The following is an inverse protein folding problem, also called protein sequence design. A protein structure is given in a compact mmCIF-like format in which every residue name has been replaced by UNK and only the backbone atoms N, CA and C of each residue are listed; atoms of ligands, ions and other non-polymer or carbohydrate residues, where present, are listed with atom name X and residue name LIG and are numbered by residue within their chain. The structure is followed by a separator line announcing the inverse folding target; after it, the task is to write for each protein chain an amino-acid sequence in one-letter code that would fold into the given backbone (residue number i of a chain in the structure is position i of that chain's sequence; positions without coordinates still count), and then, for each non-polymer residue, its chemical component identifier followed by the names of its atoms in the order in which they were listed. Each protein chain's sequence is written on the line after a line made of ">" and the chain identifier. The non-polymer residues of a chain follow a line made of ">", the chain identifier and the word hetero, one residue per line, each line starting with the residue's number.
data_IF_644724319314
#
_entry.id   IF_644724319314
#
_cell.length_a   1.000
_cell.length_b   1.000
_cell.length_c   1.000
_cell.angle_alpha   90.00
_cell.angle_beta   90.00
_cell.angle_gamma   90.00
#
_symmetry.space_group_name_H-M   'P 1'
#
loop_
_entity.id
_entity.type
_entity.pdbx_description
1 polymer ?
#
# COMPACT_ATOMS: atom_id res chain seq x y z
N UNK A 1 17.08 2.86 -18.49
CA UNK A 1 16.38 4.39 -18.67
C UNK A 1 15.81 4.27 -17.95
N UNK A 2 15.30 5.44 -16.62
CA UNK A 2 14.62 5.39 -15.40
C UNK A 2 12.62 4.92 -16.02
N UNK A 3 12.47 5.74 -17.73
CA UNK A 3 11.51 6.00 -17.93
C UNK A 3 11.27 4.25 -18.28
N UNK A 4 11.97 3.24 -19.01
CA UNK A 4 11.57 2.06 -19.01
C UNK A 4 11.27 0.78 -17.87
N UNK A 5 12.50 1.31 -16.64
CA UNK A 5 12.15 0.84 -15.56
C UNK A 5 10.84 0.96 -15.14
N UNK A 6 10.60 2.06 -15.09
CA UNK A 6 9.03 2.64 -14.53
C UNK A 6 8.30 2.27 -15.56
N UNK A 7 8.37 1.79 -16.89
CA UNK A 7 7.20 0.91 -17.66
C UNK A 7 7.29 -0.38 -17.21
N UNK A 8 7.98 -1.00 -17.23
CA UNK A 8 8.31 -2.55 -16.50
C UNK A 8 7.58 -2.33 -15.55
N UNK A 9 7.89 -1.89 -14.19
CA UNK A 9 7.10 -2.11 -13.36
C UNK A 9 6.06 -1.84 -13.07
N UNK A 10 5.56 -0.89 -13.52
CA UNK A 10 3.65 -0.25 -13.88
C UNK A 10 3.32 -1.45 -14.44
N UNK A 11 3.44 -2.11 -15.39
CA UNK A 11 3.09 -3.25 -15.94
C UNK A 11 2.89 -4.18 -14.87
N UNK A 12 3.96 -4.93 -14.57
CA UNK A 12 3.83 -6.00 -13.82
C UNK A 12 2.82 -5.48 -12.44
N UNK A 13 3.04 -4.22 -11.95
CA UNK A 13 1.97 -3.86 -10.98
C UNK A 13 0.52 -4.09 -11.11
N UNK A 14 0.11 -3.55 -13.07
CA UNK A 14 -1.52 -3.80 -13.46
C UNK A 14 -1.58 -5.15 -13.46
N UNK A 15 -0.92 -5.85 -14.41
CA UNK A 15 -0.81 -7.49 -14.44
C UNK A 15 -0.53 -8.72 -13.90
N UNK A 16 0.07 -7.84 -12.88
CA UNK A 16 0.80 -8.98 -11.70
C UNK A 16 1.50 -10.33 -12.88
N UNK A 17 1.70 -10.17 -13.95
CA UNK A 17 2.94 -10.90 -15.09
C UNK A 17 4.05 -10.47 -14.82
N UNK A 18 4.94 -11.67 -13.67
CA UNK A 18 6.29 -11.71 -14.22
C UNK A 18 7.10 -11.80 -15.43
N UNK A 19 8.00 -10.84 -15.44
CA UNK A 19 9.06 -11.13 -16.39
C UNK A 19 9.92 -10.90 -16.04
N UNK A 20 11.36 -11.39 -17.05
CA UNK A 20 12.32 -11.47 -16.44
C UNK A 20 13.27 -10.25 -16.24
N UNK A 21 12.43 -8.97 -16.87
CA UNK A 21 13.13 -7.71 -16.88
C UNK A 21 13.01 -6.64 -15.37
N UNK A 22 11.95 -7.64 -14.26
CA UNK A 22 10.55 -6.98 -13.17
C UNK A 22 12.22 -6.63 -12.38
N UNK A 23 12.96 -7.76 -12.04
CA UNK A 23 13.82 -8.13 -10.65
C UNK A 23 15.26 -6.88 -11.30
N UNK A 24 15.82 -6.71 -12.54
CA UNK A 24 16.94 -5.81 -13.11
C UNK A 24 16.08 -4.46 -13.32
N UNK A 25 14.79 -4.19 -13.55
CA UNK A 25 14.16 -2.96 -13.73
C UNK A 25 13.81 -2.54 -12.12
N UNK A 26 13.60 -3.24 -11.35
CA UNK A 26 13.49 -2.85 -10.07
C UNK A 26 15.16 -2.33 -8.94
N UNK A 27 16.31 -3.37 -9.78
CA UNK A 27 17.56 -2.57 -9.13
C UNK A 27 18.13 -1.39 -9.70
N UNK A 28 17.72 -1.39 -10.74
CA UNK A 28 18.01 -0.12 -11.56
C UNK A 28 17.50 0.83 -11.24
N UNK A 29 16.08 0.89 -10.60
CA UNK A 29 15.15 2.07 -10.69
C UNK A 29 15.65 2.34 -8.81
N UNK A 30 16.24 1.50 -8.00
CA UNK A 30 15.87 1.48 -6.66
C UNK A 30 17.71 2.22 -6.41
N UNK A 31 18.80 1.85 -7.04
CA UNK A 31 20.07 2.71 -7.28
C UNK A 31 19.71 4.05 -7.75
N UNK A 32 19.08 4.48 -8.52
CA UNK A 32 18.81 5.65 -9.17
C UNK A 32 17.86 6.51 -8.44
N UNK A 33 16.97 6.33 -7.35
CA UNK A 33 16.24 6.62 -6.32
C UNK A 33 17.28 6.85 -5.09
N UNK A 34 18.00 6.08 -4.96
CA UNK A 34 18.99 6.23 -3.80
C UNK A 34 20.18 7.15 -4.43
N UNK A 35 20.83 7.63 -5.49
CA UNK A 35 21.77 8.54 -6.18
C UNK A 35 20.58 9.86 -6.09
N UNK A 36 19.77 9.81 -6.13
CA UNK A 36 18.62 10.82 -6.40
C UNK A 36 18.28 11.45 -5.33
N UNK A 37 17.94 10.67 -4.16
CA UNK A 37 17.89 11.37 -2.67
C UNK A 37 19.44 11.32 -2.21
N UNK A 38 20.05 10.60 -2.41
CA UNK A 38 21.32 11.00 -1.66
C UNK A 38 22.01 12.35 -2.24
N UNK A 39 21.83 13.26 -3.38
CA UNK A 39 21.73 14.06 -3.85
C UNK A 39 21.36 15.55 -2.96
N UNK A 40 20.37 14.94 -2.06
CA UNK A 40 19.60 16.21 -1.03
C UNK A 40 19.94 15.49 0.33
N UNK A 41 20.53 16.66 1.25
CA UNK A 41 21.00 16.47 2.66
C UNK A 41 19.49 16.16 3.73
N UNK A 42 18.76 16.55 3.51
CA UNK A 42 17.45 16.31 3.94
C UNK A 42 16.40 16.06 2.61
N UNK A 43 15.61 15.82 3.08
CA UNK A 43 14.17 15.45 2.75
C UNK A 43 13.12 16.50 2.55
N UNK A 44 13.60 17.33 3.39
CA UNK A 44 12.82 18.87 3.11
C UNK A 44 13.25 19.43 2.09
N UNK A 45 14.76 19.60 2.12
CA UNK A 45 15.68 20.37 0.56
C UNK A 45 15.33 20.06 -0.65
N UNK A 46 14.02 18.85 -0.88
CA UNK A 46 13.55 18.63 -2.24
C UNK A 46 12.39 19.43 -2.67
N UNK A 47 13.01 20.27 -3.79
CA UNK A 47 11.93 20.83 -4.97
C UNK A 47 10.58 20.35 -4.49
N UNK A 48 9.83 20.99 -4.65
CA UNK A 48 8.17 20.91 -4.83
C UNK A 48 7.95 20.39 -6.13
N UNK A 49 8.50 20.85 -6.80
CA UNK A 49 8.05 20.23 -8.36
C UNK A 49 8.23 18.34 -9.04
N UNK A 50 10.00 18.23 -8.04
CA UNK A 50 10.04 17.09 -7.78
C UNK A 50 9.87 16.20 -6.68
N UNK A 51 9.22 16.53 -5.79
CA UNK A 51 8.45 15.84 -4.83
C UNK A 51 7.82 14.73 -4.89
N UNK A 52 6.69 15.08 -6.24
CA UNK A 52 5.95 13.87 -6.93
C UNK A 52 6.69 13.49 -7.46
N UNK A 53 7.74 13.27 -8.17
CA UNK A 53 8.15 12.14 -9.39
C UNK A 53 8.86 10.93 -8.28
N UNK A 54 9.65 11.56 -6.69
CA UNK A 54 10.25 11.01 -6.40
C UNK A 54 9.35 9.89 -5.64
N UNK A 55 8.23 11.03 -5.21
CA UNK A 55 7.32 9.99 -4.15
C UNK A 55 6.65 8.57 -4.94
N UNK A 56 6.46 9.11 -6.66
CA UNK A 56 5.89 8.01 -7.56
C UNK A 56 6.76 6.97 -7.52
N UNK A 57 8.22 7.11 -7.98
CA UNK A 57 9.22 6.20 -7.85
C UNK A 57 9.52 5.16 -6.89
N UNK A 58 9.27 5.89 -5.71
CA UNK A 58 9.43 5.41 -3.98
C UNK A 58 8.33 4.19 -3.76
N UNK A 59 7.21 4.89 -4.09
CA UNK A 59 5.72 3.93 -4.52
C UNK A 59 5.84 2.54 -5.15
N UNK A 60 6.20 2.92 -6.51
CA UNK A 60 6.45 2.08 -7.36
C UNK A 60 7.38 0.98 -7.02
N UNK A 61 8.52 1.41 -6.05
CA UNK A 61 9.87 0.54 -6.19
C UNK A 61 9.30 -0.37 -4.87
N UNK A 62 8.77 0.76 -3.64
CA UNK A 62 8.07 -0.30 -2.32
C UNK A 62 7.11 -1.14 -2.69
N UNK A 63 6.19 -0.96 -3.63
CA UNK A 63 5.09 -1.69 -4.04
C UNK A 63 5.49 -2.95 -4.64
N UNK A 64 6.70 -2.75 -5.93
CA UNK A 64 7.37 -3.48 -6.93
C UNK A 64 7.38 -5.14 -5.57
N UNK A 65 8.65 -4.63 -4.60
CA UNK A 65 9.17 -5.11 -3.89
C UNK A 65 8.18 -6.25 -3.02
N UNK A 66 7.12 -5.38 -2.25
CA UNK A 66 6.02 -5.72 -1.49
C UNK A 66 5.08 -7.19 -2.23
N UNK A 67 5.31 -7.15 -3.94
CA UNK A 67 4.44 -8.07 -4.44
C UNK A 67 5.52 -9.33 -4.80
N UNK A 68 6.74 -9.27 -5.29
CA UNK A 68 7.58 -9.92 -5.70
C UNK A 68 7.98 -10.92 -4.22
N UNK A 69 8.22 -9.59 -2.97
CA UNK A 69 8.14 -10.61 -1.65
C UNK A 69 7.08 -11.81 -1.36
N UNK A 70 6.11 -11.40 -1.91
CA UNK A 70 4.68 -12.04 -1.23
C UNK A 70 4.74 -13.38 -2.52
N UNK A 71 5.36 -13.21 -3.78
CA UNK A 71 5.25 -14.03 -5.06
C UNK A 71 6.39 -14.90 -4.54
N UNK A 72 7.34 -14.86 -3.92
CA UNK A 72 8.31 -15.70 -3.27
C UNK A 72 9.33 -15.67 -4.83
N UNK A 73 9.08 -14.48 -5.31
CA UNK A 73 10.09 -14.40 -6.91
C UNK A 73 11.34 -13.18 -6.66
N UNK A 74 11.67 -13.19 -5.33
CA UNK A 74 13.04 -12.55 -5.31
C UNK A 74 14.11 -13.09 -5.57
N UNK A 75 15.00 -12.77 -5.72
CA UNK A 75 16.24 -13.68 -5.84
C UNK A 75 16.54 -13.77 -4.38
N UNK A 76 17.38 -15.08 -4.10
CA UNK A 76 17.76 -15.75 -2.96
C UNK A 76 19.30 -14.67 -2.22
N UNK A 77 18.72 -13.86 -1.13
CA UNK A 77 19.52 -13.65 -0.74
C UNK A 77 20.24 -14.02 0.82
N UNK A 78 20.99 -13.69 1.41
CA UNK A 78 21.55 -14.15 2.62
C UNK A 78 20.92 -13.52 3.52
N UNK A 79 21.01 -13.46 4.91
CA UNK A 79 20.26 -13.12 6.17
C UNK A 79 20.30 -11.49 6.38
N UNK A 80 21.57 -10.98 5.94
CA UNK A 80 22.10 -9.93 6.33
C UNK A 80 21.65 -8.65 5.04
N UNK A 81 21.66 -9.34 3.84
CA UNK A 81 21.23 -9.06 2.84
C UNK A 81 19.44 -8.25 2.90
N UNK A 82 18.64 -9.47 3.39
CA UNK A 82 17.09 -9.69 3.93
C UNK A 82 17.48 -8.37 4.87
N UNK A 83 18.16 -8.37 6.11
CA UNK A 83 17.98 -7.22 6.54
C UNK A 83 18.40 -5.71 6.46
N UNK A 84 19.17 -5.53 5.46
CA UNK A 84 19.21 -4.29 4.84
C UNK A 84 18.13 -4.06 4.14
N UNK A 85 17.56 -5.00 3.02
CA UNK A 85 16.32 -4.89 2.04
C UNK A 85 15.48 -4.09 3.03
N UNK A 86 14.90 -4.85 4.16
CA UNK A 86 13.90 -4.85 5.01
C UNK A 86 13.78 -3.32 5.56
N UNK A 87 15.25 -2.45 6.14
CA UNK A 87 15.68 -1.75 7.10
C UNK A 87 15.10 -0.46 5.76
N UNK A 88 15.86 -0.54 4.68
CA UNK A 88 15.68 0.00 3.77
C UNK A 88 14.20 0.20 2.92
N UNK A 89 13.57 -0.39 3.19
CA UNK A 89 11.83 -0.59 2.83
C UNK A 89 11.38 0.32 4.32
N UNK A 90 11.56 -0.46 5.03
CA UNK A 90 10.74 0.22 6.46
C UNK A 90 10.99 1.65 6.50
N UNK A 91 12.12 2.20 5.83
CA UNK A 91 12.32 3.52 5.81
C UNK A 91 11.69 4.38 4.70
N UNK A 92 11.63 3.72 3.48
CA UNK A 92 10.65 3.80 2.57
C UNK A 92 9.40 4.20 3.22
N UNK A 93 8.73 3.01 3.48
CA UNK A 93 7.12 2.92 4.62
C UNK A 93 7.02 3.90 5.05
N UNK A 94 7.56 4.09 6.15
CA UNK A 94 8.02 5.24 7.11
C UNK A 94 7.44 6.86 6.45
N UNK A 95 7.89 7.25 5.37
CA UNK A 95 7.78 8.25 4.50
C UNK A 95 6.87 7.95 3.97
N UNK A 96 6.25 7.27 3.01
CA UNK A 96 5.15 6.92 1.85
C UNK A 96 3.86 7.11 2.97
N UNK A 97 4.32 6.18 3.95
CA UNK A 97 2.75 6.03 4.34
C UNK A 97 2.44 6.49 5.84
N UNK A 98 3.50 7.55 6.12
CA UNK A 98 3.56 8.05 7.65
C UNK A 98 1.81 8.63 7.92
N UNK A 99 1.28 7.62 8.81
CA UNK A 99 -0.12 8.19 9.64
C UNK A 99 0.51 8.79 11.31
N UNK A 100 0.57 10.13 11.40
CA UNK A 100 0.47 10.10 12.76
C UNK A 100 -0.09 9.25 14.03
N UNK A 101 0.60 9.15 14.95
CA UNK A 101 0.12 8.73 16.08
C UNK A 101 -1.18 8.95 16.76
N UNK A 102 -1.47 10.28 16.45
CA UNK A 102 -2.64 11.17 17.00
C UNK A 102 -4.14 11.07 16.44
N UNK A 103 -3.80 11.13 14.67
CA UNK A 103 -4.49 10.53 14.09
C UNK A 103 -5.01 9.09 14.00
N UNK A 104 -4.33 8.17 14.36
CA UNK A 104 -5.21 6.94 14.83
C UNK A 104 -5.91 6.70 15.83
N UNK A 105 -5.53 7.37 16.88
CA UNK A 105 -6.05 7.54 18.21
C UNK A 105 -7.02 8.73 18.03
N UNK A 106 -7.67 9.50 16.77
CA UNK A 106 -8.18 10.62 16.93
C UNK A 106 -9.53 9.92 16.10
N UNK A 107 -9.23 8.96 15.11
CA UNK A 107 -10.16 8.10 14.22
C UNK A 107 -10.76 6.97 15.26
N UNK A 108 -9.57 6.44 15.79
CA UNK A 108 -10.24 5.51 16.70
C UNK A 108 -11.32 5.82 17.73
N UNK A 109 -11.27 6.90 18.17
CA UNK A 109 -12.39 7.65 19.00
C UNK A 109 -13.65 7.91 18.18
N UNK A 110 -13.64 8.87 17.19
CA UNK A 110 -14.31 9.18 16.41
C UNK A 110 -15.23 8.07 15.57
N UNK A 111 -14.87 6.90 15.45
CA UNK A 111 -15.50 5.54 15.26
C UNK A 111 -15.72 5.01 16.44
N UNK A 112 -15.57 5.05 17.54
CA UNK A 112 -15.87 4.56 19.00
C UNK A 112 -17.40 5.25 19.32
N UNK A 113 -17.11 6.60 18.96
CA UNK A 113 -18.46 7.20 19.44
C UNK A 113 -19.65 7.50 18.48
N UNK A 114 -19.20 7.40 17.27
CA UNK A 114 -20.11 7.27 16.35
C UNK A 114 -20.74 5.96 15.90
N UNK A 115 -19.81 4.84 16.88
CA UNK A 115 -21.10 3.57 16.62
C UNK A 115 -22.18 3.78 18.49
N UNK A 116 -21.54 4.65 19.06
CA UNK A 116 -22.58 4.63 20.21
C UNK A 116 -23.28 5.75 20.12
N UNK A 117 -23.48 6.75 19.17
CA UNK A 117 -24.52 7.59 18.87
C UNK A 117 -25.35 6.70 18.06
N UNK A 118 -24.80 6.35 17.00
CA UNK A 118 -25.56 5.69 15.52
C UNK A 118 -26.27 4.67 15.72
N UNK A 119 -25.57 3.65 16.63
CA UNK A 119 -26.60 2.29 16.81
C UNK A 119 -27.65 2.60 16.93
N UNK A 120 -28.70 2.99 17.40
CA UNK A 120 -30.47 3.20 17.79
C UNK A 120 -30.60 3.56 16.08
N UNK A 121 -30.14 3.37 15.20
CA UNK A 121 -30.69 3.51 13.55
C UNK A 121 -30.95 2.91 12.97
N UNK A 122 -29.40 2.14 13.28
CA UNK A 122 -28.72 1.04 12.42
C UNK A 122 -29.59 0.16 13.03
N UNK A 123 -29.90 -0.33 14.31
CA UNK A 123 -30.50 -1.40 14.89
C UNK A 123 -32.56 -1.06 14.61
N UNK A 124 -32.82 -0.45 14.47
CA UNK A 124 -34.45 -0.35 14.26
C UNK A 124 -34.02 -0.22 12.91
N UNK A 125 -33.19 -0.38 11.96
CA UNK A 125 -33.66 -0.34 10.57
C UNK A 125 -33.27 -1.79 10.38
N UNK A 126 -32.01 -2.22 10.61
CA UNK A 126 -31.68 -3.44 9.53
C UNK A 126 -31.36 -4.45 11.33
N UNK A 127 -32.21 -4.41 12.14
CA UNK A 127 -32.43 -5.21 13.65
C UNK A 127 -33.91 -5.28 13.23
N UNK A 128 -34.61 -4.23 13.70
CA UNK A 128 -36.16 -4.19 14.09
C UNK A 128 -37.35 -4.52 12.97
N UNK A 129 -36.49 -4.46 11.57
CA UNK A 129 -37.52 -3.55 10.35
C UNK A 129 -36.90 -4.81 9.21
N UNK A 130 -35.73 -4.81 8.87
CA UNK A 130 -35.41 -5.74 7.94
C UNK A 130 -34.99 -7.13 8.33
N UNK A 131 -34.34 -7.33 9.44
CA UNK A 131 -34.54 -8.66 10.60
C UNK A 131 -35.50 -9.43 10.85
N UNK A 132 -36.72 -8.81 10.15
CA UNK A 132 -37.99 -9.74 10.67
C UNK A 132 -38.24 -10.78 9.49
N UNK A 133 -37.85 -10.22 7.93
CA UNK A 133 -38.08 -10.60 7.12
C UNK A 133 -36.86 -12.18 6.83
N UNK A 134 -37.20 -13.50 6.72
CA UNK A 134 -36.05 -14.25 6.56
C UNK A 134 -36.08 -14.33 5.10
N UNK A 135 -34.91 -13.77 5.43
CA UNK A 135 -34.23 -13.77 4.13
C UNK A 135 -33.90 -15.44 3.74
N UNK A 136 -33.67 -15.69 2.30
CA UNK A 136 -33.16 -16.97 1.70
C UNK A 136 -31.79 -17.03 1.74
N UNK A 137 -31.17 -17.94 2.05
CA UNK A 137 -29.71 -18.63 1.52
C UNK A 137 -28.99 -17.58 0.18
N UNK A 138 -29.66 -17.90 -0.95
CA UNK A 138 -29.26 -17.36 -1.76
C UNK A 138 -29.10 -15.69 -1.68
N UNK A 139 -30.24 -15.13 -1.00
CA UNK A 139 -30.57 -13.45 -0.98
C UNK A 139 -29.07 -13.42 0.12
N UNK A 140 -28.95 -13.95 1.24
CA UNK A 140 -27.80 -13.89 2.15
C UNK A 140 -26.44 -13.77 1.49
N UNK A 141 -26.15 -15.17 0.63
CA UNK A 141 -25.44 -15.35 -0.43
C UNK A 141 -24.91 -13.77 -1.16
N UNK A 142 -25.92 -13.98 -1.76
CA UNK A 142 -25.99 -12.23 -3.14
C UNK A 142 -25.15 -11.27 -2.18
N UNK A 143 -25.98 -11.09 -0.89
CA UNK A 143 -25.61 -9.59 0.13
C UNK A 143 -24.21 -9.39 0.20
N UNK A 144 -23.71 -10.72 0.62
CA UNK A 144 -22.12 -11.02 1.11
C UNK A 144 -21.18 -10.73 -0.39
N UNK A 145 -21.71 -11.34 -1.26
CA UNK A 145 -20.97 -11.08 -2.37
C UNK A 145 -20.85 -9.74 -3.22
N UNK A 146 -21.59 -8.80 -2.82
CA UNK A 146 -21.66 -7.12 -3.02
C UNK A 146 -20.87 -6.54 -2.36
N UNK A 147 -21.18 -6.71 -0.83
CA UNK A 147 -20.59 -5.96 0.48
C UNK A 147 -19.04 -6.40 0.26
N UNK A 148 -18.37 -7.37 -0.51
CA UNK A 148 -17.00 -7.51 -0.71
C UNK A 148 -16.49 -6.66 -1.43
#
# INVERSE_FOLDING_TARGET
>A
TDEKARAVLTKYIQTKQQTPEVVPALASMTDHLGERVSSYSNLKDIPEAAISEIRNDMYLSTTTFKRLDKADALPKMDDSQKKLVKDYRSSLDSFLQYIPNWVKVAVALALGLGTMVGWKRIVVTVGERIGKHHMTYGQGMSAELVAM
#
